data_IF_807769357481
#
_entry.id   IF_807769357481
#
_cell.length_a   1.000
_cell.length_b   1.000
_cell.length_c   1.000
_cell.angle_alpha   90.00
_cell.angle_beta   90.00
_cell.angle_gamma   90.00
#
_symmetry.space_group_name_H-M   'P 1'
#
loop_
_entity.id
_entity.type
_entity.pdbx_description
1 polymer ?
#
# COMPACT_ATOMS: atom_id res chain seq x y z
N UNK A 1 19.21 5.61 -62.14
CA UNK A 1 20.35 5.23 -61.52
C UNK A 1 20.48 4.79 -60.07
N UNK A 2 20.79 3.32 -60.17
CA UNK A 2 20.35 2.32 -59.09
C UNK A 2 21.70 1.80 -58.04
N UNK A 3 21.38 2.36 -56.94
CA UNK A 3 22.41 2.80 -55.83
C UNK A 3 22.99 1.10 -55.72
N UNK A 4 24.36 0.66 -55.36
CA UNK A 4 24.65 -0.67 -55.17
C UNK A 4 24.26 -0.94 -53.57
N UNK A 5 23.86 -2.01 -53.75
CA UNK A 5 23.01 -2.72 -51.96
C UNK A 5 24.07 -2.67 -51.14
N UNK A 6 25.39 -2.32 -51.29
CA UNK A 6 26.59 -2.61 -50.71
C UNK A 6 26.89 -0.71 -49.73
N UNK A 7 26.36 0.12 -50.89
CA UNK A 7 26.53 1.21 -50.28
C UNK A 7 25.58 1.83 -49.29
N UNK A 8 24.37 1.09 -49.26
CA UNK A 8 23.14 1.02 -48.76
C UNK A 8 23.16 0.69 -47.12
N UNK A 9 24.04 -0.99 -47.06
CA UNK A 9 24.60 -0.95 -45.55
C UNK A 9 25.55 -0.33 -44.56
N UNK A 10 26.43 0.26 -45.84
CA UNK A 10 27.40 1.12 -44.86
C UNK A 10 26.98 2.14 -44.55
N UNK A 11 26.01 2.81 -45.46
CA UNK A 11 25.36 3.86 -45.00
C UNK A 11 24.69 3.66 -43.41
N UNK A 12 23.38 2.81 -43.36
CA UNK A 12 22.73 2.48 -42.12
C UNK A 12 23.74 1.83 -41.14
N UNK A 13 24.76 1.37 -41.08
CA UNK A 13 26.47 1.01 -40.06
C UNK A 13 26.59 2.44 -39.82
N UNK A 14 26.65 3.70 -40.88
CA UNK A 14 27.02 4.80 -39.96
C UNK A 14 26.48 5.52 -39.29
N UNK A 15 24.65 5.35 -40.02
CA UNK A 15 23.77 6.17 -39.08
C UNK A 15 23.54 5.35 -37.50
N UNK A 16 23.34 4.23 -37.37
CA UNK A 16 23.01 3.13 -36.34
C UNK A 16 24.54 3.67 -35.55
N UNK A 17 25.61 4.05 -35.68
CA UNK A 17 27.02 4.09 -35.09
C UNK A 17 27.05 5.49 -34.46
N UNK A 18 26.46 6.27 -35.38
CA UNK A 18 26.57 7.60 -34.82
C UNK A 18 25.22 7.77 -33.63
N UNK A 19 24.41 7.80 -33.89
CA UNK A 19 23.01 7.16 -32.94
C UNK A 19 23.21 6.70 -31.78
N UNK A 20 24.56 5.40 -31.97
CA UNK A 20 25.05 4.90 -30.44
C UNK A 20 25.88 6.00 -29.90
N UNK A 21 26.72 6.93 -30.43
CA UNK A 21 27.75 7.38 -30.29
C UNK A 21 26.76 8.93 -29.48
N UNK A 22 25.87 9.37 -29.81
CA UNK A 22 24.81 10.31 -29.14
C UNK A 22 24.57 9.88 -28.07
N UNK A 23 24.09 8.96 -27.52
CA UNK A 23 23.35 8.22 -26.04
C UNK A 23 24.78 7.95 -25.43
N UNK A 24 26.06 7.95 -25.57
CA UNK A 24 27.01 7.36 -24.73
C UNK A 24 27.65 8.57 -24.71
N UNK A 25 27.67 9.84 -25.25
CA UNK A 25 28.22 11.63 -24.98
C UNK A 25 27.60 11.91 -23.38
N UNK A 26 26.31 11.34 -23.33
CA UNK A 26 25.16 11.79 -22.19
C UNK A 26 26.31 11.12 -20.62
N UNK A 27 26.21 9.61 -20.90
CA UNK A 27 26.50 8.89 -19.76
C UNK A 27 27.99 9.20 -19.84
N UNK A 28 29.51 9.74 -20.74
CA UNK A 28 30.40 9.80 -20.47
C UNK A 28 30.86 11.46 -20.19
N UNK A 29 30.17 12.39 -20.13
CA UNK A 29 30.42 13.76 -19.34
C UNK A 29 29.83 13.51 -17.75
N UNK A 30 28.39 12.75 -17.53
CA UNK A 30 27.94 12.17 -16.18
C UNK A 30 29.08 11.54 -15.48
N UNK A 31 29.84 10.35 -15.79
CA UNK A 31 30.73 9.78 -15.30
C UNK A 31 31.98 10.29 -14.88
N UNK A 32 32.56 11.53 -16.14
CA UNK A 32 33.76 12.56 -15.67
C UNK A 32 32.83 13.11 -15.25
N UNK A 33 32.12 14.19 -15.07
CA UNK A 33 31.80 14.91 -13.55
C UNK A 33 31.82 14.26 -12.22
N UNK A 34 31.08 13.38 -12.07
CA UNK A 34 30.75 12.05 -10.93
C UNK A 34 32.21 11.96 -9.99
N UNK A 35 33.27 11.73 -11.24
CA UNK A 35 34.69 11.46 -10.81
C UNK A 35 35.22 12.56 -10.06
N UNK A 36 35.38 13.54 -11.16
CA UNK A 36 35.55 15.00 -10.29
C UNK A 36 34.70 15.54 -8.95
N UNK A 37 33.51 15.37 -8.86
CA UNK A 37 33.07 15.75 -7.58
C UNK A 37 33.15 14.50 -6.67
N UNK A 38 33.74 13.21 -6.67
CA UNK A 38 34.50 12.42 -5.84
C UNK A 38 35.70 12.39 -5.63
N UNK A 39 36.22 13.09 -6.39
CA UNK A 39 38.16 13.37 -6.44
C UNK A 39 38.23 14.86 -5.29
N UNK A 40 37.35 15.58 -5.77
CA UNK A 40 37.26 16.80 -4.93
C UNK A 40 36.86 16.60 -3.28
N UNK A 41 35.85 15.51 -2.86
CA UNK A 41 35.59 14.99 -1.99
C UNK A 41 36.33 14.37 -0.95
N UNK A 42 37.26 13.50 -1.53
CA UNK A 42 37.98 13.05 -1.04
C UNK A 42 39.31 13.69 -0.78
N UNK A 43 39.74 14.45 -2.03
CA UNK A 43 41.11 15.44 -1.43
C UNK A 43 40.63 16.41 -0.39
N UNK A 44 39.44 17.06 -0.13
CA UNK A 44 38.90 17.35 1.13
C UNK A 44 38.54 17.06 2.39
N UNK A 45 39.17 15.67 2.50
CA UNK A 45 39.26 14.71 3.45
C UNK A 45 37.57 14.86 4.43
N UNK A 46 36.43 15.07 3.51
CA UNK A 46 35.22 14.53 3.70
C UNK A 46 34.46 13.25 3.42
N UNK A 47 35.28 12.03 2.88
CA UNK A 47 34.84 10.86 3.10
C UNK A 47 36.29 9.97 2.87
N UNK A 48 36.01 8.95 3.51
CA UNK A 48 36.97 7.87 3.27
C UNK A 48 37.69 7.38 2.15
N UNK A 49 38.81 6.92 1.56
CA UNK A 49 38.88 6.70 0.57
C UNK A 49 38.10 5.30 -0.14
N UNK A 50 37.73 4.08 0.75
CA UNK A 50 36.82 2.95 0.83
C UNK A 50 35.70 3.36 0.94
N UNK A 51 35.11 4.66 0.98
CA UNK A 51 33.36 5.25 1.15
C UNK A 51 33.10 5.54 -0.48
N UNK A 52 34.26 6.47 -0.92
CA UNK A 52 34.27 6.70 -2.17
C UNK A 52 34.11 5.96 -3.53
N UNK A 53 35.13 4.76 -3.33
CA UNK A 53 35.90 3.54 -4.40
C UNK A 53 33.94 2.53 -4.20
N UNK A 54 33.33 2.88 -2.82
CA UNK A 54 32.19 1.52 -2.94
C UNK A 54 31.09 2.75 -3.41
N UNK A 55 30.77 3.98 -3.57
CA UNK A 55 29.56 4.49 -3.77
C UNK A 55 30.07 4.84 -5.52
N UNK A 56 31.27 5.44 -5.70
CA UNK A 56 31.84 5.25 -7.45
C UNK A 56 31.34 3.77 -7.63
N UNK A 57 31.95 2.81 -7.64
CA UNK A 57 31.21 1.27 -8.15
C UNK A 57 29.81 1.25 -8.04
N UNK A 58 29.29 1.84 -7.07
CA UNK A 58 27.63 1.49 -7.21
C UNK A 58 27.02 2.44 -8.33
N UNK A 59 27.27 3.83 -8.40
CA UNK A 59 27.11 4.51 -9.80
C UNK A 59 27.38 4.01 -10.78
N UNK A 60 27.99 3.30 -10.56
CA UNK A 60 28.59 2.71 -12.07
C UNK A 60 27.79 1.41 -12.86
N UNK A 61 27.56 0.81 -11.72
CA UNK A 61 26.66 -0.56 -11.50
C UNK A 61 25.10 0.09 -12.52
N UNK A 62 24.83 1.18 -11.54
CA UNK A 62 23.77 1.75 -11.97
C UNK A 62 23.51 2.40 -13.56
N UNK A 63 24.32 3.18 -13.95
CA UNK A 63 24.50 4.03 -15.10
C UNK A 63 24.93 2.43 -16.21
N UNK A 64 25.55 1.34 -15.79
CA UNK A 64 25.58 0.02 -17.06
C UNK A 64 24.24 -0.47 -16.84
N UNK A 65 23.59 -0.61 -15.74
CA UNK A 65 21.99 -1.43 -16.04
C UNK A 65 21.21 -0.27 -16.90
N UNK A 66 21.11 0.98 -16.33
CA UNK A 66 20.63 1.66 -17.22
C UNK A 66 20.11 1.45 -18.89
N UNK A 67 21.70 1.45 -19.06
CA UNK A 67 22.23 1.51 -20.24
C UNK A 67 22.07 -0.10 -20.70
N UNK A 68 22.10 -1.12 -20.21
CA UNK A 68 21.63 -2.40 -20.46
C UNK A 68 20.18 -2.75 -20.95
N UNK A 69 19.20 -1.88 -19.72
CA UNK A 69 17.67 -2.06 -20.26
C UNK A 69 17.02 -0.68 -21.19
N UNK A 70 18.46 0.04 -21.10
CA UNK A 70 17.83 1.21 -22.74
C UNK A 70 18.48 0.16 -24.00
N UNK A 71 18.72 -0.92 -24.15
CA UNK A 71 19.48 -2.10 -24.78
C UNK A 71 18.27 -2.39 -25.54
N UNK A 72 17.27 -3.04 -24.61
CA UNK A 72 16.06 -4.14 -25.40
C UNK A 72 15.30 -3.58 -26.21
N UNK A 73 15.12 -2.56 -26.61
CA UNK A 73 13.62 -2.05 -27.44
C UNK A 73 14.54 -2.82 -29.03
N UNK A 74 14.23 -3.69 -29.31
CA UNK A 74 14.82 -4.28 -30.71
C UNK A 74 13.13 -4.07 -31.04
N UNK A 75 13.59 -3.47 -32.27
CA UNK A 75 12.18 -3.19 -33.41
C UNK A 75 11.52 -4.65 -33.99
N UNK A 76 10.67 -4.86 -33.49
CA UNK A 76 9.82 -5.65 -34.32
C UNK A 76 9.51 -5.23 -35.88
N UNK A 77 10.60 -6.09 -36.71
CA UNK A 77 10.60 -5.96 -38.19
C UNK A 77 8.91 -6.84 -38.68
N UNK A 78 8.02 -5.96 -38.55
CA UNK A 78 6.87 -6.25 -39.83
C UNK A 78 7.41 -6.40 -41.16
N UNK A 79 7.74 -8.09 -41.39
CA UNK A 79 8.06 -8.27 -43.05
C UNK A 79 6.75 -7.50 -43.98
N UNK A 80 7.10 -6.99 -44.54
CA UNK A 80 6.61 -5.78 -45.56
C UNK A 80 6.08 -6.70 -46.60
N UNK A 81 4.18 -6.37 -47.12
CA UNK A 81 3.50 -7.31 -47.63
C UNK A 81 3.09 -6.29 -48.27
N UNK A 82 3.77 -6.14 -50.51
CA UNK A 82 3.26 -4.56 -51.38
C UNK A 82 2.01 -5.34 -51.54
N UNK A 83 1.57 -4.19 -51.09
CA UNK A 83 -0.13 -4.56 -51.50
C UNK A 83 -0.89 -3.24 -51.68
N UNK A 84 -1.15 -2.26 -52.15
CA UNK A 84 -1.83 -0.82 -52.65
C UNK A 84 -3.55 -1.17 -51.38
N UNK A 85 -3.10 -0.47 -50.22
CA UNK A 85 -4.02 -0.43 -50.07
C UNK A 85 -4.75 1.20 -49.89
N UNK A 86 -5.89 1.53 -50.10
CA UNK A 86 -6.58 2.91 -49.71
C UNK A 86 -6.56 3.16 -48.09
N UNK A 87 -6.23 4.45 -47.69
CA UNK A 87 -5.43 4.91 -46.77
C UNK A 87 -7.29 4.72 -46.07
N UNK A 88 -7.73 3.43 -45.25
CA UNK A 88 -8.39 3.80 -44.46
C UNK A 88 -8.37 4.71 -43.27
N UNK A 89 -8.48 5.37 -42.46
CA UNK A 89 -8.03 6.03 -41.14
C UNK A 89 -8.15 5.02 -40.07
N UNK A 90 -7.03 4.56 -39.50
CA UNK A 90 -7.28 3.43 -38.38
C UNK A 90 -8.04 2.06 -38.92
N UNK A 91 -7.24 1.34 -39.39
CA UNK A 91 -7.21 -0.32 -39.96
C UNK A 91 -8.25 -0.71 -38.95
N UNK A 92 -8.98 -1.10 -39.60
CA UNK A 92 -10.21 -2.57 -38.42
C UNK A 92 -9.00 -4.25 -38.49
N UNK A 93 -8.12 -3.94 -37.77
CA UNK A 93 -7.09 -5.15 -37.16
C UNK A 93 -6.36 -5.09 -35.73
N UNK A 94 -6.16 -6.38 -34.78
CA UNK A 94 -5.97 -6.58 -33.52
C UNK A 94 -5.26 -5.41 -32.98
N UNK A 95 -4.45 -4.47 -33.89
CA UNK A 95 -4.01 -3.37 -32.41
C UNK A 95 -5.73 -2.39 -32.07
N UNK A 96 -6.72 -2.37 -32.62
CA UNK A 96 -7.54 -1.65 -32.16
C UNK A 96 -8.26 -2.34 -31.15
N UNK A 97 -8.08 -3.97 -31.57
CA UNK A 97 -8.05 -4.56 -29.98
C UNK A 97 -7.77 -4.70 -28.66
N UNK A 98 -6.51 -4.40 -28.77
CA UNK A 98 -5.51 -4.12 -28.03
C UNK A 98 -5.36 -2.72 -26.97
N UNK A 99 -5.54 -1.59 -28.31
CA UNK A 99 -6.18 -0.40 -27.54
C UNK A 99 -7.10 -0.05 -26.49
N UNK A 100 -8.48 -0.92 -26.95
CA UNK A 100 -9.67 -1.10 -26.26
C UNK A 100 -9.56 -1.87 -24.96
N UNK A 101 -8.46 -2.81 -24.61
CA UNK A 101 -8.10 -3.40 -23.80
C UNK A 101 -7.21 -2.99 -22.54
N UNK A 102 -6.76 -1.76 -22.90
CA UNK A 102 -6.18 -0.73 -22.18
C UNK A 102 -7.09 -0.44 -21.01
N UNK A 103 -6.25 -0.16 -19.89
CA UNK A 103 -6.79 0.12 -18.54
C UNK A 103 -7.31 1.24 -18.60
N UNK A 104 -6.34 2.22 -19.03
CA UNK A 104 -5.90 3.59 -19.04
C UNK A 104 -7.16 4.32 -20.10
N UNK A 105 -7.91 5.10 -19.94
CA UNK A 105 -8.48 5.99 -20.84
C UNK A 105 -7.96 6.55 -21.75
N UNK A 106 -8.49 5.86 -22.94
CA UNK A 106 -7.26 6.49 -24.62
C UNK A 106 -8.17 7.10 -25.15
N UNK A 107 -7.91 8.34 -25.90
CA UNK A 107 -8.43 9.04 -26.93
C UNK A 107 -7.37 9.48 -28.04
N UNK A 108 -7.75 9.18 -28.84
CA UNK A 108 -6.84 9.70 -30.59
C UNK A 108 -7.58 10.90 -30.98
N UNK A 109 -7.26 12.09 -31.18
CA UNK A 109 -7.74 13.14 -31.90
C UNK A 109 -7.25 13.47 -33.49
N UNK A 110 -7.82 13.85 -34.08
CA UNK A 110 -6.97 14.12 -35.41
C UNK A 110 -6.98 15.81 -35.20
N UNK A 111 -6.13 16.29 -36.53
CA UNK A 111 -5.58 18.03 -36.01
C UNK A 111 -6.28 19.10 -36.12
N UNK A 112 -7.08 18.78 -36.10
CA UNK A 112 -8.70 19.87 -35.89
C UNK A 112 -9.32 19.51 -34.72
N UNK A 113 -8.83 18.86 -33.73
CA UNK A 113 -9.36 18.58 -32.45
C UNK A 113 -10.62 17.98 -32.42
N UNK A 114 -11.04 16.73 -33.37
CA UNK A 114 -12.11 16.03 -33.10
C UNK A 114 -11.69 14.28 -33.19
N UNK A 115 -12.45 13.89 -31.88
CA UNK A 115 -12.20 12.13 -31.79
C UNK A 115 -12.39 11.87 -32.58
N UNK A 116 -11.39 10.69 -33.14
CA UNK A 116 -11.77 9.86 -33.99
C UNK A 116 -11.52 8.50 -33.27
N UNK A 117 -10.90 8.13 -32.34
CA UNK A 117 -11.44 7.11 -31.47
C UNK A 117 -11.31 6.97 -30.11
N UNK A 118 -12.03 6.32 -29.63
CA UNK A 118 -11.79 6.10 -27.52
C UNK A 118 -11.66 5.00 -27.54
N UNK A 119 -11.08 4.18 -26.51
CA UNK A 119 -11.47 2.89 -25.92
C UNK A 119 -12.38 2.90 -24.66
N UNK A 120 -12.63 1.49 -24.37
CA UNK A 120 -14.55 1.42 -23.23
C UNK A 120 -13.49 2.20 -21.95
N UNK A 121 -12.23 2.15 -21.85
CA UNK A 121 -12.05 2.82 -20.16
C UNK A 121 -12.48 3.82 -20.41
N UNK A 122 -12.28 5.07 -21.68
CA UNK A 122 -12.68 6.27 -21.87
C UNK A 122 -13.84 6.75 -21.15
N UNK A 123 -14.92 5.76 -21.69
CA UNK A 123 -16.34 5.63 -21.93
C UNK A 123 -17.12 6.51 -20.75
N UNK A 124 -16.67 5.75 -19.37
CA UNK A 124 -17.25 6.54 -18.13
C UNK A 124 -16.82 8.51 -18.27
N UNK A 125 -15.93 8.67 -19.03
CA UNK A 125 -15.44 10.33 -18.76
C UNK A 125 -15.81 11.18 -19.95
N UNK A 126 -16.21 10.29 -20.93
CA UNK A 126 -17.27 11.10 -22.23
C UNK A 126 -18.45 10.98 -22.05
N UNK A 127 -18.85 12.16 -23.22
CA UNK A 127 -20.37 11.83 -23.69
C UNK A 127 -20.44 10.49 -24.54
N UNK A 128 -21.75 10.13 -24.65
CA UNK A 128 -21.89 8.65 -25.32
C UNK A 128 -21.35 8.66 -26.78
N UNK A 129 -21.76 9.92 -27.21
CA UNK A 129 -21.44 9.90 -28.94
C UNK A 129 -20.08 10.81 -28.92
N UNK A 130 -18.91 10.67 -28.52
CA UNK A 130 -17.62 11.36 -28.48
C UNK A 130 -17.19 11.64 -30.06
N UNK A 131 -17.33 9.95 -30.71
CA UNK A 131 -16.24 10.53 -31.74
C UNK A 131 -17.02 11.21 -32.85
N UNK A 132 -16.26 11.48 -33.50
CA UNK A 132 -16.69 12.97 -34.84
C UNK A 132 -16.60 14.13 -34.39
N UNK A 133 -17.60 14.42 -32.79
CA UNK A 133 -17.08 15.93 -31.87
C UNK A 133 -15.64 16.68 -31.04
N UNK A 134 -15.74 17.78 -31.71
CA UNK A 134 -14.83 18.49 -31.19
C UNK A 134 -14.19 18.28 -29.14
N UNK A 135 -12.80 17.74 -28.95
CA UNK A 135 -12.33 17.45 -27.99
C UNK A 135 -12.71 18.12 -26.86
N UNK A 136 -13.20 19.45 -27.08
CA UNK A 136 -13.71 20.97 -26.12
C UNK A 136 -15.03 20.39 -25.28
N UNK A 137 -16.28 19.89 -26.33
CA UNK A 137 -17.56 19.53 -26.20
C UNK A 137 -18.02 18.20 -25.42
N UNK A 138 -16.57 17.07 -25.56
CA UNK A 138 -16.28 16.04 -24.72
C UNK A 138 -16.02 15.75 -23.83
N UNK A 139 -14.63 16.64 -23.33
CA UNK A 139 -14.07 17.01 -22.25
C UNK A 139 -14.17 18.39 -21.33
N UNK A 140 -15.00 18.83 -20.42
CA UNK A 140 -15.29 19.78 -20.03
C UNK A 140 -14.00 20.32 -18.83
N UNK A 141 -12.51 20.25 -19.24
CA UNK A 141 -11.47 20.59 -18.14
C UNK A 141 -10.01 21.34 -19.56
N UNK A 142 -10.64 23.06 -18.37
CA UNK A 142 -9.72 23.90 -18.94
C UNK A 142 -8.61 23.52 -19.28
N UNK A 143 -7.97 23.16 -18.01
CA UNK A 143 -6.58 22.85 -18.22
C UNK A 143 -6.02 21.96 -19.39
N UNK A 144 -7.05 20.44 -19.38
CA UNK A 144 -6.64 19.83 -19.68
C UNK A 144 -6.34 19.85 -21.71
N UNK A 145 -7.65 21.32 -22.17
CA UNK A 145 -8.29 21.32 -23.16
C UNK A 145 -7.19 22.26 -24.09
N UNK A 146 -6.73 23.44 -22.64
CA UNK A 146 -5.30 24.33 -23.09
C UNK A 146 -4.08 23.39 -23.17
N UNK A 147 -3.85 22.28 -22.78
CA UNK A 147 -2.94 21.34 -23.22
C UNK A 147 -2.77 20.93 -24.51
N UNK A 148 -4.06 20.07 -25.17
CA UNK A 148 -4.29 19.85 -26.22
C UNK A 148 -4.32 20.54 -27.38
N UNK A 149 -4.58 21.98 -27.01
CA UNK A 149 -4.54 22.88 -28.13
C UNK A 149 -3.32 23.15 -28.32
N UNK A 150 -2.44 23.38 -27.11
CA UNK A 150 -0.93 23.83 -27.41
C UNK A 150 -0.48 22.69 -28.34
N UNK A 151 -0.67 21.42 -27.98
CA UNK A 151 -0.34 19.74 -29.37
C UNK A 151 -0.51 20.38 -30.66
N UNK A 152 -2.06 20.72 -30.92
CA UNK A 152 -2.71 20.73 -31.89
C UNK A 152 -1.85 22.02 -32.64
N UNK A 153 -1.36 23.06 -31.93
CA UNK A 153 -0.88 24.46 -32.63
C UNK A 153 0.79 23.89 -33.23
N UNK A 154 1.00 22.17 -32.90
CA UNK A 154 2.16 22.00 -32.61
C UNK A 154 3.76 22.24 -31.75
N UNK A 155 2.60 22.69 -30.89
CA UNK A 155 4.08 22.74 -29.39
C UNK A 155 4.15 20.67 -29.02
N UNK A 156 5.41 20.57 -27.88
CA UNK A 156 5.40 19.65 -27.52
C UNK A 156 4.54 19.08 -26.75
N UNK A 157 4.85 17.62 -26.60
CA UNK A 157 3.95 17.01 -25.37
C UNK A 157 3.65 17.19 -24.67
N UNK A 158 2.53 17.18 -23.87
CA UNK A 158 2.80 17.64 -22.26
C UNK A 158 1.95 17.20 -21.30
N UNK A 159 2.20 17.13 -20.24
CA UNK A 159 0.98 16.48 -18.90
C UNK A 159 0.57 17.50 -18.02
N UNK A 160 -0.91 17.24 -17.44
CA UNK A 160 -1.45 17.93 -16.77
C UNK A 160 -1.94 17.38 -15.65
N UNK A 161 -2.24 17.48 -14.89
CA UNK A 161 -3.11 16.42 -13.38
C UNK A 161 -4.48 17.86 -13.53
N UNK A 162 -5.47 16.89 -13.28
CA UNK A 162 -6.75 17.77 -13.22
C UNK A 162 -7.52 16.63 -11.88
N UNK A 163 -8.49 17.49 -11.49
CA UNK A 163 -9.93 17.14 -10.62
C UNK A 163 -11.16 16.41 -11.43
N UNK A 164 -11.82 15.85 -11.04
CA UNK A 164 -13.25 15.74 -11.60
C UNK A 164 -13.94 15.37 -10.28
N UNK A 165 -14.79 16.61 -10.16
CA UNK A 165 -15.52 16.48 -8.82
C UNK A 165 -16.37 15.60 -8.74
N UNK A 166 -17.31 15.63 -9.72
CA UNK A 166 -18.91 14.73 -10.11
C UNK A 166 -18.55 13.42 -10.64
N UNK A 167 -19.17 12.15 -10.27
CA UNK A 167 -20.28 12.24 -8.65
C UNK A 167 -19.33 11.75 -8.07
N UNK A 168 -18.18 11.56 -8.25
CA UNK A 168 -17.20 11.41 -6.91
C UNK A 168 -15.63 11.67 -7.48
N UNK A 169 -15.16 12.10 -6.60
CA UNK A 169 -13.62 12.91 -6.79
C UNK A 169 -12.84 11.78 -7.26
N UNK A 170 -12.11 12.51 -8.26
CA UNK A 170 -11.35 11.26 -9.12
C UNK A 170 -9.63 12.67 -9.75
N UNK A 171 -8.82 11.99 -9.26
CA UNK A 171 -7.30 12.59 -9.76
C UNK A 171 -7.31 11.73 -11.12
N UNK A 172 -6.68 12.68 -12.28
CA UNK A 172 -6.12 12.11 -13.27
C UNK A 172 -4.67 13.21 -13.94
N UNK A 173 -3.61 12.23 -14.17
CA UNK A 173 -3.04 12.58 -15.06
C UNK A 173 -3.26 12.60 -16.53
N UNK A 174 -3.38 14.20 -17.12
CA UNK A 174 -3.34 13.37 -18.61
C UNK A 174 -2.00 13.30 -19.28
N UNK A 175 -1.80 12.85 -20.38
CA UNK A 175 -0.63 12.90 -21.63
C UNK A 175 -1.41 13.16 -22.35
N UNK A 176 -0.51 14.24 -23.39
CA UNK A 176 -1.36 14.41 -24.10
C UNK A 176 0.19 14.59 -25.49
N UNK A 177 -0.15 13.90 -26.51
CA UNK A 177 1.49 13.91 -27.49
C UNK A 177 0.96 13.86 -28.85
N UNK A 178 1.48 14.42 -29.68
CA UNK A 178 1.39 14.44 -31.37
C UNK A 178 2.18 12.75 -31.73
N UNK A 179 1.18 11.82 -32.39
CA UNK A 179 1.97 11.09 -33.05
C UNK A 179 1.90 11.72 -35.16
N UNK A 180 2.76 10.97 -35.47
CA UNK A 180 3.32 11.65 -36.66
C UNK A 180 2.80 10.18 -37.40
N UNK A 181 1.97 11.18 -38.77
CA UNK A 181 1.45 9.87 -39.12
C UNK A 181 1.97 9.65 -40.58
N UNK A 182 2.85 8.72 -40.96
CA UNK A 182 3.23 8.26 -42.80
C UNK A 182 2.33 8.84 -43.67
N UNK A 183 1.46 9.44 -44.00
CA UNK A 183 0.31 9.57 -45.12
C UNK A 183 0.67 10.53 -45.82
N UNK A 184 1.90 10.31 -46.52
CA UNK A 184 2.64 10.92 -47.44
C UNK A 184 1.26 11.75 -48.51
N UNK A 185 0.70 12.74 -48.47
CA UNK A 185 0.06 13.14 -49.53
C UNK A 185 1.12 14.45 -49.96
N UNK A 186 0.72 15.05 -51.10
CA UNK A 186 2.15 16.45 -51.59
C UNK A 186 1.18 17.51 -50.85
N UNK A 187 1.08 17.63 -49.94
CA UNK A 187 0.53 18.87 -49.64
C UNK A 187 1.07 19.01 -48.34
N UNK A 188 0.88 21.05 -47.62
CA UNK A 188 2.01 21.47 -46.53
C UNK A 188 0.92 21.29 -45.23
N UNK A 189 0.09 20.37 -44.93
CA UNK A 189 -0.16 19.62 -43.81
C UNK A 189 0.08 18.61 -43.40
N UNK A 190 1.27 18.44 -42.24
CA UNK A 190 1.42 17.34 -41.34
C UNK A 190 0.54 16.56 -41.57
N UNK A 191 -0.26 15.44 -41.38
CA UNK A 191 -0.91 14.80 -40.75
C UNK A 191 -0.68 13.91 -39.38
N UNK A 192 -0.83 15.15 -38.50
CA UNK A 192 -0.54 14.20 -37.46
C UNK A 192 -2.27 13.97 -36.28
N UNK A 193 -1.76 13.19 -35.61
CA UNK A 193 -3.05 12.93 -35.02
C UNK A 193 -2.22 13.22 -33.36
N UNK A 194 -3.09 13.32 -32.53
CA UNK A 194 -3.39 13.91 -30.70
C UNK A 194 -3.41 12.56 -30.48
N UNK A 195 -2.76 12.07 -29.05
CA UNK A 195 -3.06 11.20 -28.35
C UNK A 195 -3.02 11.29 -26.87
N UNK A 196 -4.41 11.32 -26.17
CA UNK A 196 -4.94 11.85 -24.89
C UNK A 196 -4.79 10.34 -23.85
N UNK A 197 -4.26 10.24 -23.11
CA UNK A 197 -3.96 9.58 -21.96
C UNK A 197 -3.94 9.54 -21.22
N UNK A 198 -4.92 9.09 -19.73
CA UNK A 198 -5.82 9.21 -18.69
C UNK A 198 -5.11 8.41 -17.79
N UNK A 199 -4.34 8.63 -17.10
CA UNK A 199 -3.89 8.15 -16.04
C UNK A 199 -4.72 8.44 -14.37
N UNK A 200 -5.06 7.21 -14.17
CA UNK A 200 -6.31 7.47 -12.71
C UNK A 200 -5.24 7.58 -11.40
N UNK A 201 -4.95 9.11 -11.27
CA UNK A 201 -4.36 8.94 -9.74
C UNK A 201 -5.13 8.99 -8.47
N UNK A 202 -6.54 8.86 -8.55
CA UNK A 202 -7.68 8.77 -7.55
C UNK A 202 -6.88 8.19 -6.06
N UNK A 203 -6.45 6.52 -6.42
CA UNK A 203 -6.16 5.97 -5.38
C UNK A 203 -4.51 6.06 -4.81
N UNK A 204 -3.53 6.98 -5.66
CA UNK A 204 -2.31 7.22 -5.15
C UNK A 204 -2.50 8.39 -4.64
N UNK A 205 -3.32 9.70 -4.79
CA UNK A 205 -3.70 10.69 -3.96
C UNK A 205 -4.36 10.34 -2.61
N UNK A 206 -5.20 9.52 -2.71
CA UNK A 206 -5.98 8.91 -1.50
C UNK A 206 -4.89 8.99 -0.55
N UNK A 207 -4.00 7.75 -1.05
CA UNK A 207 -3.26 6.86 0.00
C UNK A 207 -2.46 8.11 0.33
N UNK A 208 -1.86 9.30 -0.57
CA UNK A 208 -0.79 10.59 0.14
C UNK A 208 -1.70 11.51 1.13
N UNK A 209 -2.75 11.53 0.56
CA UNK A 209 -3.41 12.07 1.73
C UNK A 209 -3.70 11.92 2.87
N UNK A 210 -3.81 10.74 2.83
CA UNK A 210 -4.33 9.75 4.06
C UNK A 210 -2.67 9.55 5.05
N UNK A 211 -1.91 9.94 4.38
CA UNK A 211 -0.08 9.55 5.26
C UNK A 211 0.02 11.24 5.79
N UNK A 212 -0.13 12.06 4.91
CA UNK A 212 -0.12 13.51 5.30
C UNK A 212 -0.87 13.67 6.37
N UNK A 213 -2.54 13.06 6.69
CA UNK A 213 -3.70 13.70 7.60
C UNK A 213 -2.48 12.71 8.71
N UNK A 214 -2.31 11.46 8.63
CA UNK A 214 -1.75 10.71 9.36
C UNK A 214 -0.91 11.53 10.88
N UNK A 215 0.23 12.10 9.76
CA UNK A 215 1.28 13.27 10.21
C UNK A 215 0.83 14.03 10.97
N UNK A 216 -0.05 14.74 10.52
CA UNK A 216 -0.83 15.90 11.02
C UNK A 216 -1.40 15.67 12.54
N UNK A 217 -2.64 14.57 12.41
CA UNK A 217 -3.33 13.89 13.84
C UNK A 217 -2.12 13.60 14.74
N UNK A 218 -1.06 12.81 14.24
CA UNK A 218 -0.29 12.23 15.47
C UNK A 218 0.54 13.26 15.82
N UNK A 219 0.98 14.63 14.92
CA UNK A 219 1.72 15.87 15.97
C UNK A 219 0.08 16.28 16.92
N UNK A 220 -0.50 16.57 16.70
CA UNK A 220 -1.83 16.90 17.23
C UNK A 220 -2.01 16.43 18.57
N UNK A 221 -2.29 15.05 18.37
CA UNK A 221 -2.67 14.05 19.83
C UNK A 221 -1.52 14.12 20.47
N UNK A 222 0.13 14.35 19.99
CA UNK A 222 1.12 14.40 21.08
C UNK A 222 1.79 16.18 21.43
N UNK A 223 0.63 17.26 20.38
CA UNK A 223 1.39 18.49 21.01
C UNK A 223 0.06 18.51 22.17
N UNK A 224 -1.44 18.19 22.44
CA UNK A 224 -1.97 18.94 23.44
C UNK A 224 -1.55 18.04 25.14
N UNK A 225 -1.11 16.86 24.99
CA UNK A 225 -1.02 16.37 26.04
C UNK A 225 0.39 16.83 26.93
N UNK A 226 1.70 17.16 25.77
CA UNK A 226 2.47 17.83 25.90
C UNK A 226 2.64 18.99 26.76
N UNK A 227 1.70 20.06 26.09
CA UNK A 227 1.70 21.45 26.51
C UNK A 227 0.51 20.98 27.92
N UNK A 228 -0.18 20.06 27.92
CA UNK A 228 -0.51 19.87 29.32
C UNK A 228 0.05 20.16 30.62
N UNK A 229 1.10 18.97 30.30
CA UNK A 229 2.46 18.80 30.82
C UNK A 229 3.24 19.27 31.10
N UNK A 230 3.50 20.82 30.36
CA UNK A 230 4.34 21.96 30.63
C UNK A 230 3.49 22.75 31.27
N UNK A 231 1.94 23.04 31.30
CA UNK A 231 1.43 24.02 32.12
C UNK A 231 1.70 23.37 33.84
N UNK A 232 1.50 21.99 33.95
CA UNK A 232 1.44 21.72 35.30
C UNK A 232 2.55 21.49 35.86
N UNK A 233 3.69 21.63 35.26
CA UNK A 233 5.17 21.75 35.59
C UNK A 233 5.25 23.19 36.16
N UNK A 234 4.70 24.52 35.26
CA UNK A 234 4.98 25.60 35.27
C UNK A 234 4.43 25.88 36.56
N UNK A 235 3.12 25.51 36.92
CA UNK A 235 2.38 25.43 38.02
C UNK A 235 2.78 25.17 39.54
N UNK A 236 3.20 23.54 39.38
CA UNK A 236 4.17 23.16 40.27
C UNK A 236 5.40 23.77 40.97
N UNK A 237 6.12 24.42 39.80
CA UNK A 237 7.26 25.17 40.46
C UNK A 237 7.03 26.47 40.75
N UNK A 238 5.85 27.10 40.34
CA UNK A 238 5.42 28.54 40.59
C UNK A 238 4.05 28.42 41.65
N UNK A 239 3.01 28.67 41.85
CA UNK A 239 2.23 29.24 42.23
C UNK A 239 1.44 27.83 43.49
N UNK A 240 1.40 26.94 43.20
CA UNK A 240 1.11 25.49 43.60
C UNK A 240 2.28 24.93 44.22
N UNK A 241 3.73 25.77 44.53
CA UNK A 241 4.95 24.97 44.80
C UNK A 241 4.74 24.38 46.13
N UNK A 242 3.79 25.36 47.25
CA UNK A 242 4.03 24.36 48.39
C UNK A 242 2.36 24.15 49.18
N UNK A 243 1.69 24.08 47.85
CA UNK A 243 0.15 23.30 48.50
C UNK A 243 0.41 21.94 47.78
N UNK A 244 0.74 20.70 48.97
CA UNK A 244 0.41 19.60 49.01
C UNK A 244 -0.84 18.71 48.13
N UNK A 245 -1.73 19.76 48.38
CA UNK A 245 -3.01 18.78 47.28
C UNK A 245 -3.13 18.94 45.97
N UNK A 246 -2.41 20.30 45.54
CA UNK A 246 -2.61 20.58 44.19
C UNK A 246 -1.61 20.26 43.72
N UNK A 247 -0.23 19.73 44.27
CA UNK A 247 0.98 18.87 44.04
C UNK A 247 0.22 17.05 43.76
N UNK A 248 -0.34 16.71 44.47
CA UNK A 248 -0.72 15.41 44.67
C UNK A 248 -1.69 15.38 43.15
N UNK A 249 -2.68 16.48 43.02
CA UNK A 249 -4.00 16.11 42.00
C UNK A 249 -2.82 16.35 40.57
N UNK A 250 -2.03 17.03 40.24
CA UNK A 250 -1.24 17.35 39.20
C UNK A 250 -0.74 16.22 39.15
N UNK A 251 0.48 15.63 39.77
CA UNK A 251 1.42 14.57 39.82
C UNK A 251 0.15 13.39 38.71
N UNK A 252 -0.92 13.05 39.64
CA UNK A 252 -1.24 12.67 39.17
C UNK A 252 -2.21 12.47 37.74
N UNK A 253 -2.76 13.65 36.91
CA UNK A 253 -3.17 14.12 35.72
C UNK A 253 -1.78 13.77 34.67
N UNK A 254 -0.46 14.50 35.44
CA UNK A 254 0.43 14.16 34.71
C UNK A 254 1.31 12.76 34.43
N UNK A 255 1.02 12.00 35.57
CA UNK A 255 0.71 10.72 35.28
C UNK A 255 0.17 9.86 33.98
N UNK A 256 -1.22 10.57 34.02
CA UNK A 256 -2.15 10.12 32.50
C UNK A 256 -1.82 10.39 31.71
N UNK A 257 -1.39 11.90 31.67
CA UNK A 257 -0.94 11.89 30.07
C UNK A 257 0.37 11.49 29.83
N UNK A 258 1.24 10.63 30.59
CA UNK A 258 2.50 10.81 29.75
C UNK A 258 2.17 8.93 29.74
N UNK A 259 1.06 8.27 30.25
CA UNK A 259 0.42 7.00 29.83
C UNK A 259 0.07 7.00 28.78
N UNK A 260 -0.86 8.29 28.44
CA UNK A 260 -1.77 8.19 27.07
C UNK A 260 -0.52 8.62 26.23
N UNK A 261 0.56 9.26 26.35
CA UNK A 261 1.49 9.42 25.11
C UNK A 261 2.49 8.20 24.79
N UNK A 262 2.46 7.40 25.96
CA UNK A 262 2.99 6.22 25.70
C UNK A 262 2.24 5.36 24.99
N UNK A 263 1.02 4.80 25.59
CA UNK A 263 0.13 4.52 24.52
C UNK A 263 -0.07 4.95 23.24
N UNK A 264 -0.08 6.03 22.86
CA UNK A 264 -0.16 6.68 21.40
C UNK A 264 1.12 6.34 20.52
N UNK A 265 2.39 6.52 21.50
CA UNK A 265 3.36 6.21 20.41
C UNK A 265 3.19 4.77 19.98
N UNK A 266 3.15 4.14 20.96
CA UNK A 266 3.19 2.23 21.07
C UNK A 266 2.70 2.14 20.05
N UNK A 267 1.26 2.43 19.86
CA UNK A 267 -0.12 2.21 18.64
C UNK A 267 0.10 2.81 17.27
N UNK A 268 0.95 4.12 17.36
CA UNK A 268 1.74 4.46 16.48
C UNK A 268 2.70 3.48 15.42
N UNK A 269 3.63 2.99 16.52
CA UNK A 269 4.93 2.17 16.26
C UNK A 269 4.54 1.03 15.87
N UNK A 270 3.20 0.36 16.43
CA UNK A 270 2.94 -0.66 16.14
C UNK A 270 2.03 -0.56 14.60
N UNK A 271 1.38 0.75 14.45
CA UNK A 271 0.62 0.51 13.04
C UNK A 271 1.24 0.55 11.56
N UNK A 272 2.40 1.46 12.16
CA UNK A 272 3.78 1.60 11.00
C UNK A 272 4.25 0.09 10.68
N UNK A 273 4.71 -0.28 11.56
CA UNK A 273 4.58 -2.00 11.40
C UNK A 273 4.24 -3.09 10.57
N UNK A 274 3.21 -2.93 11.47
CA UNK A 274 1.67 -3.91 10.29
C UNK A 274 1.78 -3.41 9.17
N UNK A 275 1.43 -2.22 8.65
CA UNK A 275 1.51 -1.35 7.10
C UNK A 275 2.77 -1.85 6.55
N UNK A 276 3.88 -1.50 6.80
CA UNK A 276 4.76 -1.97 6.17
C UNK A 276 4.83 -3.54 5.93
N UNK A 277 4.59 -4.59 6.80
CA UNK A 277 4.32 -5.90 6.39
C UNK A 277 3.01 -6.48 5.71
N UNK A 278 2.15 -5.39 5.51
CA UNK A 278 0.82 -5.85 5.44
C UNK A 278 0.76 -6.46 4.13
N UNK A 279 1.84 -6.68 3.24
CA UNK A 279 1.60 -7.94 2.10
C UNK A 279 2.63 -8.64 2.10
N UNK A 280 3.30 -9.27 2.94
CA UNK A 280 3.78 -10.34 4.14
C UNK A 280 3.01 -11.21 4.31
N UNK A 281 2.38 -12.58 4.10
CA UNK A 281 1.70 -12.97 4.77
C UNK A 281 2.18 -13.88 5.79
N UNK A 282 1.79 -14.00 7.16
CA UNK A 282 2.39 -14.91 8.11
C UNK A 282 2.10 -16.64 7.83
N UNK A 283 3.29 -17.47 8.21
CA UNK A 283 3.62 -18.62 7.98
C UNK A 283 3.50 -19.20 9.20
N UNK A 284 2.84 -18.92 10.27
CA UNK A 284 3.19 -19.62 11.62
C UNK A 284 1.81 -20.10 11.77
N UNK A 285 1.43 -21.34 12.26
CA UNK A 285 0.66 -22.30 12.95
C UNK A 285 -0.49 -21.60 14.16
N UNK A 286 -1.31 -20.77 14.61
CA UNK A 286 -1.35 -20.36 15.89
C UNK A 286 -3.19 -21.07 16.35
N UNK A 287 -3.14 -21.75 17.48
CA UNK A 287 -4.08 -21.50 17.98
C UNK A 287 -4.74 -20.35 18.72
N UNK A 288 -5.69 -19.77 17.75
CA UNK A 288 -6.92 -18.59 18.27
C UNK A 288 -7.47 -18.85 19.68
N UNK A 289 -7.35 -20.22 19.65
CA UNK A 289 -8.31 -20.30 21.43
C UNK A 289 -7.05 -20.08 22.08
N UNK A 290 -5.79 -20.72 22.31
CA UNK A 290 -4.78 -20.32 23.34
C UNK A 290 -4.45 -18.71 23.28
N UNK A 291 -4.34 -17.86 22.41
CA UNK A 291 -4.55 -16.74 22.07
C UNK A 291 -5.41 -16.04 23.40
N UNK A 292 -6.80 -16.36 22.52
CA UNK A 292 -7.98 -15.67 23.75
C UNK A 292 -7.48 -16.00 25.25
N UNK A 293 -7.52 -16.93 25.76
CA UNK A 293 -6.93 -17.64 26.77
C UNK A 293 -6.29 -17.08 27.63
N UNK A 294 -5.11 -16.38 26.87
CA UNK A 294 -4.16 -15.77 27.55
C UNK A 294 -4.20 -14.30 27.61
N UNK A 295 -5.09 -13.62 26.48
CA UNK A 295 -5.46 -11.99 26.53
C UNK A 295 -6.77 -12.04 28.14
N UNK A 296 -7.42 -13.14 27.82
CA UNK A 296 -8.13 -13.06 29.19
C UNK A 296 -7.65 -13.13 30.75
N UNK A 297 -6.93 -14.03 30.51
CA UNK A 297 -6.06 -14.05 31.93
C UNK A 297 -5.26 -12.80 32.05
N UNK A 298 -4.76 -11.64 31.25
CA UNK A 298 -4.25 -10.91 31.28
C UNK A 298 -5.08 -9.43 31.73
N UNK A 299 -6.61 -9.20 31.43
CA UNK A 299 -7.55 -8.50 31.04
C UNK A 299 -8.37 -8.72 32.20
N UNK A 300 -8.71 -9.88 32.45
CA UNK A 300 -9.55 -10.31 33.69
C UNK A 300 -9.55 -9.14 34.78
N UNK A 301 -8.11 -9.06 35.73
CA UNK A 301 -8.23 -8.19 36.52
C UNK A 301 -8.41 -6.40 36.72
N UNK A 302 -8.54 -6.62 35.01
CA UNK A 302 -8.54 -5.09 34.93
C UNK A 302 -10.05 -5.03 34.80
N UNK A 303 -10.41 -5.81 33.83
CA UNK A 303 -12.21 -5.44 33.88
C UNK A 303 -12.63 -5.86 35.44
N UNK A 304 -12.85 -6.57 36.32
CA UNK A 304 -12.90 -6.89 37.66
C UNK A 304 -12.52 -5.31 38.27
N UNK A 305 -11.66 -5.17 38.37
CA UNK A 305 -11.80 -3.25 38.31
C UNK A 305 -12.55 -2.31 38.00
N UNK A 306 -12.62 -2.22 36.67
CA UNK A 306 -14.02 -1.66 36.12
C UNK A 306 -15.39 -1.93 36.69
N UNK A 307 -15.77 -3.22 37.07
CA UNK A 307 -16.99 -3.73 37.19
C UNK A 307 -17.51 -4.51 36.33
N UNK A 308 -16.16 -4.65 35.71
CA UNK A 308 -16.89 -5.59 33.74
C UNK A 308 -16.85 -7.19 34.55
N UNK A 309 -17.51 -7.88 33.57
CA UNK A 309 -17.44 -9.66 33.55
C UNK A 309 -17.22 -9.69 32.39
N UNK A 310 -16.20 -10.57 31.99
CA UNK A 310 -15.40 -11.17 30.85
C UNK A 310 -15.88 -12.77 30.70
N UNK A 311 -16.76 -12.73 29.96
CA UNK A 311 -16.62 -14.50 29.04
C UNK A 311 -16.52 -14.36 28.26
N UNK A 312 -15.61 -15.68 27.93
CA UNK A 312 -15.37 -16.65 27.20
C UNK A 312 -16.34 -17.78 26.44
N UNK A 313 -16.37 -18.03 25.53
CA UNK A 313 -17.07 -19.44 24.79
C UNK A 313 -16.32 -19.41 23.54
N UNK A 314 -15.37 -20.96 23.83
CA UNK A 314 -15.08 -21.53 22.75
C UNK A 314 -15.30 -23.23 22.28
N UNK A 315 -15.69 -23.34 21.07
CA UNK A 315 -15.90 -24.85 21.12
C UNK A 315 -14.31 -25.86 21.50
N UNK A 316 -14.59 -27.25 21.38
CA UNK A 316 -13.77 -27.91 22.64
C UNK A 316 -12.25 -28.36 21.39
N UNK A 317 -12.76 -28.07 20.35
CA UNK A 317 -11.33 -28.05 19.20
C UNK A 317 -11.85 -26.84 18.13
N UNK A 318 -10.94 -26.01 17.43
CA UNK A 318 -11.09 -25.37 17.04
C UNK A 318 -9.51 -25.55 15.85
N UNK A 319 -9.78 -25.71 14.00
CA UNK A 319 -8.38 -25.92 13.49
C UNK A 319 -7.26 -24.07 13.86
N UNK A 320 -6.36 -24.71 13.65
CA UNK A 320 -4.89 -23.40 13.81
C UNK A 320 -5.17 -23.09 12.56
N UNK A 321 -4.83 -21.30 12.60
CA UNK A 321 -4.99 -20.43 11.70
C UNK A 321 -3.67 -19.81 11.37
N UNK A 322 -2.91 -19.59 10.00
CA UNK A 322 -1.93 -18.53 9.69
C UNK A 322 -1.92 -17.86 10.32
N UNK A 323 -0.94 -17.41 11.21
CA UNK A 323 -1.00 -16.16 11.51
C UNK A 323 0.78 -15.74 12.38
N UNK A 324 0.32 -14.49 12.99
CA UNK A 324 1.34 -14.30 14.38
C UNK A 324 1.13 -13.98 15.31
N UNK A 325 0.82 -14.76 16.68
CA UNK A 325 0.51 -14.53 17.71
C UNK A 325 0.49 -13.11 18.37
N UNK A 326 1.50 -12.63 17.98
CA UNK A 326 1.26 -11.20 18.67
C UNK A 326 0.31 -9.97 18.82
N UNK A 327 0.56 -10.19 17.11
CA UNK A 327 -0.85 -9.33 16.43
C UNK A 327 -1.72 -10.01 16.39
N UNK A 328 -2.33 -11.45 16.54
CA UNK A 328 -4.05 -12.00 16.64
C UNK A 328 -3.78 -11.88 18.28
N UNK A 329 -3.61 -11.82 19.46
CA UNK A 329 -3.42 -11.07 20.90
C UNK A 329 -4.17 -9.86 20.49
N UNK A 330 -3.19 -9.12 19.78
CA UNK A 330 -3.40 -7.09 19.61
C UNK A 330 -4.52 -6.74 19.07
N UNK A 331 -5.20 -8.21 17.83
CA UNK A 331 -6.69 -7.91 17.92
C UNK A 331 -7.36 -8.21 19.04
N UNK A 332 -7.24 -8.76 20.18
CA UNK A 332 -8.23 -9.43 20.28
C UNK A 332 -8.37 -8.23 21.85
N UNK A 333 -7.19 -8.02 22.36
CA UNK A 333 -6.80 -6.70 23.45
C UNK A 333 -7.31 -5.81 22.86
N UNK A 334 -7.32 -5.17 21.59
CA UNK A 334 -7.72 -3.65 20.89
C UNK A 334 -9.41 -3.96 21.25
N UNK A 335 -10.00 -4.76 20.80
CA UNK A 335 -11.58 -4.92 21.11
C UNK A 335 -11.94 -5.03 22.33
N UNK A 336 -11.49 -5.64 23.56
CA UNK A 336 -11.42 -5.68 24.58
C UNK A 336 -11.38 -4.24 25.73
N UNK A 337 -10.51 -3.39 24.92
CA UNK A 337 -10.34 -2.62 25.80
C UNK A 337 -11.11 -1.38 25.05
N UNK A 338 -11.23 -1.48 23.81
CA UNK A 338 -12.71 -0.48 23.69
C UNK A 338 -14.03 -0.75 24.15
N UNK A 339 -14.14 -2.40 24.24
CA UNK A 339 -15.72 -2.66 25.31
C UNK A 339 -15.31 -2.09 27.09
N UNK A 340 -14.29 -2.08 27.16
CA UNK A 340 -13.95 -1.70 28.36
C UNK A 340 -14.13 -0.32 28.71
N UNK A 341 -13.49 0.24 27.79
CA UNK A 341 -13.72 2.42 27.42
C UNK A 341 -15.15 2.06 27.38
N UNK A 342 -15.45 1.41 26.73
CA UNK A 342 -17.08 2.35 25.94
C UNK A 342 -18.68 2.00 26.77
N UNK A 343 -18.14 0.47 27.08
CA UNK A 343 -19.31 -0.17 26.99
C UNK A 343 -19.76 -0.53 28.87
N UNK A 344 -19.17 0.31 29.73
CA UNK A 344 -18.98 0.14 31.35
C UNK A 344 -20.16 -0.03 32.04
N UNK A 345 -21.20 0.46 31.13
CA UNK A 345 -22.78 0.59 31.47
C UNK A 345 -23.42 -1.01 31.64
N UNK A 346 -22.52 -1.77 30.48
CA UNK A 346 -23.44 -3.05 29.70
C UNK A 346 -23.09 -3.99 31.14
N UNK A 347 -21.58 -3.89 32.08
CA UNK A 347 -21.39 -4.36 32.67
C UNK A 347 -20.62 -5.99 32.10
N UNK A 348 -20.74 -6.78 31.04
CA UNK A 348 -20.44 -8.01 30.30
C UNK A 348 -20.02 -7.57 29.40
N UNK A 349 -18.66 -8.20 29.00
CA UNK A 349 -18.09 -8.62 27.37
C UNK A 349 -18.22 -10.00 27.14
N UNK A 350 -18.40 -10.58 26.30
CA UNK A 350 -18.59 -11.54 25.54
C UNK A 350 -17.77 -12.23 24.41
N UNK A 351 -16.42 -12.67 24.58
CA UNK A 351 -15.87 -13.62 23.95
C UNK A 351 -16.08 -14.71 22.89
N UNK A 352 -16.79 -14.82 21.87
CA UNK A 352 -16.66 -15.87 21.57
C UNK A 352 -15.81 -16.52 20.16
N UNK A 353 -15.54 -17.70 20.24
CA UNK A 353 -14.53 -18.10 18.62
C UNK A 353 -15.78 -19.54 18.66
N UNK A 354 -15.51 -19.22 17.29
CA UNK A 354 -16.65 -20.65 16.29
C UNK A 354 -15.98 -20.93 15.18
N UNK A 355 -16.18 -22.08 14.61
CA UNK A 355 -15.47 -22.50 13.02
C UNK A 355 -16.57 -22.21 12.19
N UNK A 356 -16.39 -21.58 10.90
CA UNK A 356 -17.65 -21.42 10.08
C UNK A 356 -17.37 -21.62 9.14
N UNK A 357 -17.69 -21.82 7.78
CA UNK A 357 -17.51 -22.35 6.33
C UNK A 357 -18.17 -21.27 5.50
N UNK A 358 -17.50 -20.23 4.95
CA UNK A 358 -17.78 -18.94 4.34
C UNK A 358 -17.90 -19.59 2.44
N UNK A 359 -18.52 -19.86 2.06
CA UNK A 359 -18.06 -20.71 0.26
C UNK A 359 -17.77 -21.87 0.59
N UNK A 360 -16.58 -21.64 -0.30
CA UNK A 360 -15.31 -22.82 -0.45
C UNK A 360 -14.43 -22.71 1.24
N UNK A 361 -14.43 -21.94 1.89
CA UNK A 361 -13.13 -21.66 2.64
C UNK A 361 -13.89 -22.01 4.31
N UNK A 362 -13.00 -22.70 5.01
CA UNK A 362 -12.96 -22.41 6.68
C UNK A 362 -12.48 -21.43 7.04
N UNK A 363 -13.29 -20.97 8.10
CA UNK A 363 -12.77 -19.92 8.84
C UNK A 363 -13.06 -19.82 10.54
N UNK A 364 -12.32 -19.11 11.30
CA UNK A 364 -12.50 -19.13 12.64
C UNK A 364 -13.24 -17.94 12.72
N UNK A 365 -14.03 -17.76 13.37
CA UNK A 365 -14.70 -16.44 13.57
C UNK A 365 -14.34 -16.30 14.82
N UNK A 366 -13.98 -15.13 15.70
CA UNK A 366 -13.73 -14.43 16.82
C UNK A 366 -14.88 -13.53 16.64
N UNK A 367 -15.40 -13.56 17.96
CA UNK A 367 -16.53 -12.27 18.41
C UNK A 367 -16.48 -11.40 19.44
N UNK A 368 -16.28 -10.43 19.42
CA UNK A 368 -16.32 -9.59 20.82
C UNK A 368 -17.43 -8.63 20.87
N UNK A 369 -18.11 -9.20 21.84
CA UNK A 369 -19.60 -8.18 22.04
C UNK A 369 -19.89 -7.63 23.48
N UNK A 370 -20.08 -6.22 23.29
CA UNK A 370 -20.26 -5.12 24.61
C UNK A 370 -21.83 -5.20 24.63
N UNK A 371 -22.41 -4.77 25.78
CA UNK A 371 -23.69 -4.52 26.08
C UNK A 371 -23.74 -3.20 26.02
N UNK A 372 -22.79 -2.16 25.83
CA UNK A 372 -22.71 -0.71 26.12
C UNK A 372 -24.27 -0.05 25.35
N UNK A 373 -23.93 1.44 25.42
CA UNK A 373 -24.73 2.12 24.85
C UNK A 373 -24.86 2.28 22.90
N UNK A 374 -23.68 1.28 22.38
CA UNK A 374 -23.71 0.87 20.79
C UNK A 374 -23.56 2.14 20.22
N UNK A 375 -23.70 2.17 18.69
CA UNK A 375 -22.97 3.12 18.21
C UNK A 375 -23.80 2.99 16.72
N UNK A 376 -24.09 4.61 16.06
CA UNK A 376 -25.19 5.11 15.38
C UNK A 376 -24.63 4.61 13.75
N UNK A 377 -25.34 3.95 13.09
CA UNK A 377 -25.55 3.34 11.47
C UNK A 377 -24.32 4.10 11.08
N UNK A 378 -23.96 5.49 11.17
CA UNK A 378 -22.93 6.62 10.55
C UNK A 378 -22.03 6.68 10.62
N UNK A 379 -21.73 6.30 12.04
CA UNK A 379 -20.28 6.35 12.23
C UNK A 379 -19.40 4.87 12.18
N UNK A 380 -19.99 3.62 11.55
CA UNK A 380 -19.67 2.66 11.48
C UNK A 380 -18.91 2.20 10.55
N UNK A 381 -18.45 2.74 9.28
CA UNK A 381 -18.42 2.73 8.23
C UNK A 381 -16.75 3.29 8.64
N UNK A 382 -16.32 4.46 9.26
CA UNK A 382 -15.58 5.30 9.67
C UNK A 382 -14.58 5.16 11.05
N UNK A 383 -15.60 3.62 11.68
CA UNK A 383 -14.82 3.06 13.00
C UNK A 383 -13.41 2.86 12.77
N UNK A 384 -12.97 2.14 11.17
CA UNK A 384 -11.69 1.90 11.38
C UNK A 384 -10.67 3.28 10.72
N UNK A 385 -11.38 3.94 10.40
CA UNK A 385 -10.19 5.11 10.32
C UNK A 385 -9.68 5.65 11.16
N UNK A 386 -8.37 6.09 11.04
CA UNK A 386 -6.94 6.37 11.78
C UNK A 386 -7.46 7.78 12.43
N UNK A 387 -7.45 7.81 13.40
CA UNK A 387 -7.83 8.80 15.03
C UNK A 387 -9.37 8.98 14.64
N UNK A 388 -9.81 8.35 14.20
CA UNK A 388 -11.27 8.50 14.10
C UNK A 388 -12.39 8.06 15.75
N UNK A 389 -13.27 9.01 15.86
CA UNK A 389 -13.88 8.92 17.30
C UNK A 389 -14.93 9.44 17.04
N UNK A 390 -16.70 8.75 17.66
CA UNK A 390 -17.49 9.37 17.59
C UNK A 390 -17.80 10.48 18.48
N UNK A 391 -17.33 10.47 19.27
CA UNK A 391 -17.04 11.65 20.10
C UNK A 391 -15.65 11.93 20.85
N UNK A 392 -15.24 13.05 20.18
CA UNK A 392 -13.28 13.27 20.41
C UNK A 392 -13.29 13.93 21.96
N UNK A 393 -14.40 14.42 22.78
CA UNK A 393 -14.07 14.56 23.93
C UNK A 393 -14.08 13.44 25.06
N UNK A 394 -15.40 12.57 24.97
CA UNK A 394 -15.12 11.74 25.79
C UNK A 394 -14.37 10.64 25.66
N UNK A 395 -13.83 10.57 24.02
CA UNK A 395 -13.46 9.47 23.96
C UNK A 395 -11.67 10.40 24.89
N UNK A 396 -11.40 11.49 24.08
CA UNK A 396 -9.78 12.01 24.92
C UNK A 396 -9.95 11.93 26.43
N UNK A 397 -11.14 11.59 27.44
CA UNK A 397 -11.11 11.62 28.76
C UNK A 397 -10.77 10.31 29.04
N UNK A 398 -11.55 9.09 28.46
CA UNK A 398 -11.13 7.65 28.53
C UNK A 398 -10.04 7.42 28.01
N UNK A 399 -9.43 8.55 27.38
CA UNK A 399 -7.69 7.65 27.07
C UNK A 399 -7.43 6.99 25.47
N UNK A 400 -8.77 7.01 24.79
CA UNK A 400 -8.50 6.19 23.19
C UNK A 400 -7.95 7.25 22.16
N UNK A 401 -6.92 6.85 22.05
CA UNK A 401 -5.83 7.04 20.87
C UNK A 401 -6.95 6.87 19.42
N UNK A 402 -7.56 6.28 19.22
CA UNK A 402 -8.20 6.21 17.82
C UNK A 402 -7.68 5.45 16.87
N UNK A 403 -6.66 4.79 17.57
CA UNK A 403 -5.73 4.09 16.19
C UNK A 403 -6.11 2.29 15.86
N UNK A 404 -6.48 2.05 17.66
CA UNK A 404 -6.78 0.81 18.04
C UNK A 404 -7.36 -0.42 16.84
N UNK A 405 -8.46 0.47 16.24
CA UNK A 405 -9.20 -0.14 14.96
C UNK A 405 -8.75 -0.54 13.86
N UNK A 406 -8.26 0.82 13.62
CA UNK A 406 -7.52 0.75 12.28
C UNK A 406 -6.19 -0.50 12.59
N UNK A 407 -5.23 -0.28 13.49
CA UNK A 407 -4.52 -1.67 14.07
C UNK A 407 -5.39 -3.05 13.50
N UNK A 408 -6.45 -3.26 14.32
CA UNK A 408 -6.97 -4.54 14.11
C UNK A 408 -7.36 -4.41 12.89
N UNK A 409 -8.23 -3.45 11.80
CA UNK A 409 -8.33 -3.66 10.42
C UNK A 409 -6.85 -4.01 9.80
N UNK A 410 -6.05 -3.53 9.69
CA UNK A 410 -4.65 -4.37 9.12
C UNK A 410 -4.07 -4.93 9.58
N UNK A 411 -4.27 -6.07 11.05
CA UNK A 411 -4.04 -6.55 11.10
C UNK A 411 -5.12 -8.03 10.44
N UNK A 412 -6.22 -7.78 10.75
CA UNK A 412 -6.77 -8.61 10.21
C UNK A 412 -6.93 -8.86 8.46
N UNK A 413 -6.50 -7.66 7.78
CA UNK A 413 -6.01 -8.00 5.96
C UNK A 413 -4.76 -8.78 6.04
N UNK A 414 -3.69 -8.12 6.69
CA UNK A 414 -2.42 -9.27 6.52
C UNK A 414 -2.66 -10.54 6.76
N UNK A 415 -4.20 -10.95 7.69
CA UNK A 415 -4.51 -12.91 7.55
C UNK A 415 -5.36 -13.03 6.68
N UNK A 416 -5.75 -12.04 5.87
CA UNK A 416 -6.35 -12.91 4.54
C UNK A 416 -8.03 -12.77 5.21
N UNK A 417 -8.25 -11.87 6.41
CA UNK A 417 -9.48 -12.10 6.85
C UNK A 417 -10.55 -11.09 7.02
N UNK A 418 -11.55 -10.72 7.73
CA UNK A 418 -12.48 -9.86 7.47
C UNK A 418 -13.15 -9.60 8.58
N UNK A 419 -13.18 -8.13 8.52
CA UNK A 419 -13.58 -7.59 10.09
C UNK A 419 -14.92 -6.62 9.97
N UNK A 420 -15.78 -7.49 10.76
CA UNK A 420 -17.10 -6.82 10.42
C UNK A 420 -17.59 -6.33 11.60
N UNK A 421 -18.57 -5.10 11.73
CA UNK A 421 -19.04 -4.16 13.02
C UNK A 421 -20.48 -3.89 13.11
N UNK A 422 -21.26 -4.85 13.74
CA UNK A 422 -22.73 -4.78 13.95
C UNK A 422 -23.15 -4.13 15.21
N UNK A 423 -23.67 -2.88 15.37
CA UNK A 423 -23.97 -2.11 16.45
C UNK A 423 -25.56 -1.33 16.42
N UNK A 424 -26.34 -1.36 17.33
CA UNK A 424 -27.61 -1.12 17.61
C UNK A 424 -27.34 -0.19 18.94
N UNK A 425 -28.11 1.25 18.71
CA UNK A 425 -28.30 2.17 20.12
C UNK A 425 -28.55 0.89 21.04
N UNK A 426 -28.42 1.62 21.88
CA UNK A 426 -28.68 1.08 23.29
C UNK A 426 -28.64 -0.90 23.64
N UNK A 427 -28.39 -1.23 22.21
CA UNK A 427 -27.85 -2.83 22.76
C UNK A 427 -26.83 -3.46 22.51
N UNK A 428 -25.71 -2.41 22.65
CA UNK A 428 -24.53 -2.69 22.17
C UNK A 428 -23.58 -2.78 21.21
N UNK A 429 -22.66 -3.07 20.96
CA UNK A 429 -21.90 -3.63 19.74
C UNK A 429 -20.97 -5.16 19.90
N UNK A 430 -20.97 -5.35 18.56
CA UNK A 430 -20.46 -6.74 18.13
C UNK A 430 -19.87 -6.47 17.14
N UNK A 431 -18.15 -6.64 17.53
CA UNK A 431 -16.93 -6.66 16.71
C UNK A 431 -17.04 -8.32 15.87
N UNK A 432 -17.33 -8.61 14.45
CA UNK A 432 -16.42 -9.77 14.17
C UNK A 432 -15.65 -9.83 13.27
N UNK A 433 -14.76 -10.53 13.37
CA UNK A 433 -13.44 -11.07 13.04
C UNK A 433 -13.21 -12.65 12.42
N UNK A 434 -13.24 -13.02 10.91
CA UNK A 434 -12.94 -13.81 10.44
C UNK A 434 -11.67 -14.46 9.39
N UNK A 435 -10.82 -15.14 10.19
CA UNK A 435 -9.84 -15.60 9.83
C UNK A 435 -9.27 -16.61 9.38
N UNK A 436 -9.18 -16.95 7.62
CA UNK A 436 -9.12 -18.25 7.39
C UNK A 436 -8.18 -19.66 7.78
N UNK A 437 -8.85 -20.49 8.09
CA UNK A 437 -8.12 -21.85 8.51
C UNK A 437 -6.71 -22.07 7.70
N UNK A 438 -6.08 -22.25 8.40
CA UNK A 438 -4.55 -22.92 7.83
C UNK A 438 -5.26 -24.40 7.19
N UNK A 439 -5.08 -24.98 5.77
CA UNK A 439 -5.20 -25.27 5.11
C UNK A 439 -4.04 -26.57 4.75
N UNK A 440 -4.66 -27.44 5.63
CA UNK A 440 -3.94 -28.68 6.04
C UNK A 440 -3.51 -29.82 5.00
N UNK A 441 -2.01 -29.09 4.34
CA UNK A 441 -1.85 -30.00 3.25
C UNK A 441 -0.99 -28.76 1.96
N UNK A 442 -0.06 -27.95 2.19
CA UNK A 442 1.73 -27.89 1.55
C UNK A 442 2.50 -27.46 2.22
N UNK A 443 3.12 -28.51 2.36
CA UNK A 443 4.26 -28.14 2.60
C UNK A 443 5.31 -27.91 4.09
N UNK A 444 5.64 -29.24 4.50
CA UNK A 444 6.50 -29.77 5.40
C UNK A 444 7.33 -30.31 4.51
N UNK A 445 8.57 -30.35 4.55
CA UNK A 445 9.49 -31.06 3.98
C UNK A 445 9.63 -32.21 4.72
N UNK A 446 9.50 -33.57 4.24
CA UNK A 446 9.84 -34.85 5.29
C UNK A 446 10.95 -34.69 5.79
N UNK A 447 11.08 -34.27 7.01
CA UNK A 447 12.44 -34.79 7.51
C UNK A 447 12.89 -36.16 7.06
N UNK A 448 14.25 -36.37 6.60
CA UNK A 448 14.91 -38.03 6.49
C UNK A 448 14.23 -38.99 7.63
N UNK A 449 13.70 -39.59 7.23
CA UNK A 449 13.17 -40.81 7.92
C UNK A 449 14.41 -41.75 8.69
N UNK A 450 14.37 -41.65 9.71
CA UNK A 450 15.22 -42.50 10.37
C UNK A 450 14.43 -43.26 10.38
N UNK A 451 15.06 -44.41 9.46
CA UNK A 451 14.51 -45.69 8.94
C UNK A 451 16.30 -46.28 8.69
N UNK A 452 16.65 -46.66 9.42
CA UNK A 452 18.12 -47.33 8.96
C UNK A 452 19.06 -47.33 10.41
N UNK A 453 18.71 -48.03 11.70
CA UNK A 453 19.69 -48.57 12.56
C UNK A 453 19.38 -49.65 13.84
N UNK A 454 19.03 -50.94 13.02
CA UNK A 454 18.71 -51.95 14.30
C UNK A 454 18.99 -53.07 13.24
N UNK A 455 20.16 -53.48 12.68
CA UNK A 455 20.69 -53.90 11.97
C UNK A 455 22.23 -54.28 12.17
N UNK A 456 22.73 -53.95 13.55
CA UNK A 456 24.17 -54.38 14.15
C UNK A 456 24.41 -54.72 15.36
N UNK A 457 23.08 -54.73 16.27
CA UNK A 457 23.02 -55.09 17.82
C UNK A 457 22.93 -56.64 17.88
N UNK A 458 22.98 -57.05 17.19
CA UNK A 458 22.98 -59.40 17.36
C UNK A 458 24.23 -59.72 16.87
N UNK A 459 25.16 -58.94 16.62
CA UNK A 459 26.73 -59.97 16.32
C UNK A 459 27.83 -59.78 17.53
N UNK A 460 27.43 -58.99 18.46
CA UNK A 460 28.81 -58.77 19.49
C UNK A 460 28.50 -59.11 20.76
N UNK A 461 27.21 -60.54 20.85
CA UNK A 461 27.27 -61.16 22.26
C UNK A 461 27.84 -63.03 22.04
N UNK A 462 28.85 -63.04 20.90
CA UNK A 462 29.18 -64.71 21.02
C UNK A 462 30.71 -64.54 21.27
N UNK A 463 31.72 -63.29 21.29
CA UNK A 463 33.22 -63.37 21.32
C UNK A 463 33.55 -63.20 22.26
N UNK A 464 32.93 -63.37 23.94
CA UNK A 464 33.15 -62.79 25.04
C UNK A 464 33.44 -63.82 25.91
N UNK A 465 33.32 -65.13 25.61
CA UNK A 465 33.05 -66.21 26.69
C UNK A 465 34.19 -67.52 26.11
N UNK A 466 35.38 -67.63 25.85
CA UNK A 466 36.59 -68.28 25.02
C UNK A 466 37.73 -67.57 25.70
N UNK A 467 37.75 -66.68 26.70
CA UNK A 467 39.31 -65.95 27.38
C UNK A 467 39.34 -65.80 29.00
N UNK A 468 38.74 -67.11 29.11
CA UNK A 468 39.45 -67.07 30.97
C UNK A 468 39.38 -68.82 30.98
N UNK A 469 40.37 -69.20 30.73
CA UNK A 469 40.63 -70.80 31.27
C UNK A 469 42.45 -71.17 31.26
#
# INVERSE_FOLDING_TARGET
MVVPPEQEEADRGRMAMRQYMTHWSGARTFIAAATVAFGLLYLGGAIHAAAALAAYGFLLIVVLARAAIAGETRPVRVAGASGEKRATPLGSGPSLTILDRLPDPLIVLDGAGRVLLRNSAAEPLVVKQAVGKHVATVLRNAPLISCIESVLKGGPACSVEYTLPVPIERHFNAFVTPIETESAGPGPRKNFLVLVLLHDLTEAKRVESMRVDFVANASHELKTPLASLSGFIDTLSGHAKDDPEAREKFLGIMSDQAQRMRRLIDDLLSLSRIELREHVLPDQLVSLQGVVEDVMDALTPIARDSGVELVASAPATLPPVRGERDELAQIIQNLVDNALRYAQSGKRIEIGLSRETKGSRDVVRLTVRDFGPGIAREHIPRLTERFYRVDAATSRARGGTGLGLAIVKHIVNRHQGTLSIESEIGKGTTFLVQIPVAESGQGAPAGPSEEADDATAQNDASASVQAAQ
#
